data_IF_905641658751
#
_entry.id   IF_905641658751
#
_cell.length_a   1.000
_cell.length_b   1.000
_cell.length_c   1.000
_cell.angle_alpha   90.00
_cell.angle_beta   90.00
_cell.angle_gamma   90.00
#
_symmetry.space_group_name_H-M   'P 1'
#
loop_
_entity.id
_entity.type
_entity.pdbx_description
1 polymer ?
#
# COMPACT_ATOMS: atom_id res chain seq x y z
N UNK A 1 22.07 4.08 4.76
CA UNK A 1 22.02 2.57 4.09
C UNK A 1 20.37 2.45 3.97
N UNK A 2 19.77 1.83 3.17
CA UNK A 2 18.32 1.41 3.17
C UNK A 2 18.20 -0.06 3.15
N UNK A 3 17.45 -0.65 3.92
CA UNK A 3 17.36 -2.12 4.49
C UNK A 3 17.07 -2.84 3.33
N UNK A 4 17.21 -3.61 2.37
CA UNK A 4 16.32 -4.69 1.63
C UNK A 4 15.16 -4.69 1.91
N UNK A 5 14.05 -4.77 0.83
CA UNK A 5 12.82 -5.22 1.13
C UNK A 5 13.00 -6.46 1.64
N UNK A 6 11.64 -6.95 2.63
CA UNK A 6 11.66 -8.09 3.32
C UNK A 6 11.00 -8.67 2.00
N UNK A 7 11.14 -10.41 1.71
CA UNK A 7 11.44 -10.76 0.35
C UNK A 7 9.67 -11.22 0.19
N UNK A 8 9.81 -11.75 1.43
CA UNK A 8 8.07 -12.42 2.08
C UNK A 8 6.97 -11.36 2.53
N UNK A 9 6.73 -9.69 1.94
CA UNK A 9 5.70 -8.93 2.24
C UNK A 9 5.48 -8.35 1.44
N UNK A 10 4.17 -8.64 0.57
CA UNK A 10 4.21 -7.91 -1.01
C UNK A 10 4.04 -6.08 -0.28
N UNK A 11 4.22 -4.97 -0.84
CA UNK A 11 4.55 -4.31 -1.16
C UNK A 11 3.33 -3.67 -2.10
N UNK A 12 2.83 -2.50 -1.95
CA UNK A 12 1.82 -1.53 -2.94
C UNK A 12 2.18 -0.18 -3.16
N UNK A 13 1.86 0.43 -3.95
CA UNK A 13 1.82 2.25 -3.89
C UNK A 13 1.30 2.95 -4.12
N UNK A 14 0.88 4.07 -3.93
CA UNK A 14 0.16 5.15 -3.94
C UNK A 14 0.73 5.72 -5.07
N UNK A 15 0.10 6.15 -6.36
CA UNK A 15 0.77 6.50 -7.23
C UNK A 15 2.24 6.02 -7.89
N UNK A 16 2.66 6.83 -9.10
CA UNK A 16 3.55 6.77 -9.95
C UNK A 16 4.85 6.89 -9.63
N UNK A 17 4.34 8.05 -8.75
CA UNK A 17 5.64 8.48 -7.96
C UNK A 17 6.66 7.78 -6.90
N UNK A 18 5.56 7.04 -6.12
CA UNK A 18 5.98 6.31 -5.18
C UNK A 18 6.29 5.29 -5.43
N UNK A 19 6.07 4.58 -6.44
CA UNK A 19 6.26 3.40 -6.93
C UNK A 19 7.77 3.35 -7.77
N UNK A 20 8.22 4.64 -8.46
CA UNK A 20 9.30 4.67 -9.26
C UNK A 20 10.25 5.05 -7.92
N UNK A 21 10.03 5.58 -6.91
CA UNK A 21 10.81 6.10 -5.56
C UNK A 21 11.39 3.89 -5.01
N UNK A 22 10.34 3.59 -5.07
CA UNK A 22 10.45 1.76 -4.15
C UNK A 22 11.35 1.18 -5.63
N UNK A 23 10.85 1.51 -6.78
CA UNK A 23 12.07 0.83 -7.59
C UNK A 23 13.22 1.08 -7.57
N UNK A 24 14.29 2.52 -7.26
CA UNK A 24 15.36 3.06 -7.26
C UNK A 24 15.75 2.90 -5.73
N UNK A 25 14.84 2.19 -4.95
CA UNK A 25 15.50 1.22 -3.74
C UNK A 25 15.56 -0.11 -3.86
N UNK A 26 15.00 -0.89 -5.02
CA UNK A 26 15.25 -2.37 -5.27
C UNK A 26 14.05 -2.97 -5.00
N UNK A 27 12.76 -2.23 -4.53
CA UNK A 27 11.39 -2.62 -4.09
C UNK A 27 10.64 -2.75 -5.53
N UNK A 28 10.08 -4.08 -5.68
CA UNK A 28 9.07 -4.11 -7.06
C UNK A 28 7.34 -4.01 -6.36
N UNK A 29 6.54 -3.31 -6.61
CA UNK A 29 5.63 -2.94 -5.90
C UNK A 29 4.44 -3.96 -6.53
N UNK A 30 3.76 -4.89 -6.15
CA UNK A 30 2.69 -6.03 -6.82
C UNK A 30 2.07 -5.10 -7.19
N UNK A 31 0.79 -3.94 -6.64
CA UNK A 31 -0.03 -2.91 -7.11
C UNK A 31 0.44 -1.90 -6.75
N UNK A 32 0.25 -0.76 -7.93
CA UNK A 32 0.34 0.68 -7.85
C UNK A 32 -0.96 1.21 -8.59
N UNK A 33 -1.65 1.96 -7.36
CA UNK A 33 -2.80 2.75 -7.96
C UNK A 33 -2.58 4.08 -8.59
N UNK A 34 -2.74 3.89 -9.66
CA UNK A 34 -1.49 5.36 -10.30
C UNK A 34 -2.89 6.47 -10.27
N UNK A 35 -3.88 6.29 -9.85
CA UNK A 35 -5.03 7.91 -9.47
C UNK A 35 -5.34 8.05 -8.40
N UNK A 36 -4.07 7.18 -7.52
CA UNK A 36 -3.63 7.27 -5.71
C UNK A 36 -4.79 6.54 -4.93
N UNK A 37 -5.09 7.16 -3.72
CA UNK A 37 -5.73 5.94 -2.78
C UNK A 37 -6.52 5.12 -3.12
N UNK A 38 -7.73 5.34 -3.63
CA UNK A 38 -9.37 4.82 -3.76
C UNK A 38 -8.93 3.68 -5.07
N UNK A 39 -7.77 4.21 -6.37
CA UNK A 39 -7.53 3.14 -7.13
C UNK A 39 -6.54 1.96 -6.79
N UNK A 40 -5.88 2.59 -5.30
CA UNK A 40 -4.99 1.32 -4.96
C UNK A 40 -5.71 0.13 -4.37
N UNK A 41 -6.78 0.93 -3.43
CA UNK A 41 -7.87 -0.06 -2.70
C UNK A 41 -8.80 -1.17 -3.70
N UNK A 42 -9.38 -0.53 -4.64
CA UNK A 42 -10.35 -1.19 -5.74
C UNK A 42 -9.14 -2.17 -6.58
N UNK A 43 -8.01 -1.71 -6.42
CA UNK A 43 -7.02 -2.70 -7.46
C UNK A 43 -6.55 -3.81 -6.22
N UNK A 44 -6.36 -3.87 -4.87
CA UNK A 44 -6.17 -4.49 -4.31
C UNK A 44 -7.44 -5.32 -3.95
N UNK A 45 -8.24 -4.72 -3.68
CA UNK A 45 -9.48 -5.62 -3.04
C UNK A 45 -10.06 -6.88 -4.63
N UNK A 46 -9.24 -6.39 -5.83
CA UNK A 46 -9.89 -7.16 -7.00
C UNK A 46 -9.10 -8.22 -6.87
N UNK A 47 -7.70 -7.84 -6.52
CA UNK A 47 -6.83 -8.96 -6.65
C UNK A 47 -6.59 -9.92 -5.41
N UNK A 48 -7.40 -9.70 -4.33
CA UNK A 48 -7.20 -10.09 -2.84
C UNK A 48 -8.32 -9.98 -1.87
N UNK A 49 -8.47 -11.16 -1.08
CA UNK A 49 -9.12 -10.81 -0.01
C UNK A 49 -8.60 -10.29 1.00
N UNK A 50 -8.72 -8.61 1.37
CA UNK A 50 -8.22 -8.17 2.49
C UNK A 50 -9.03 -8.32 3.80
N UNK A 51 -10.29 -9.16 4.05
CA UNK A 51 -10.71 -9.58 4.83
C UNK A 51 -9.39 -9.91 6.53
N UNK A 52 -9.70 -9.84 7.50
CA UNK A 52 -8.38 -9.73 8.55
C UNK A 52 -7.34 -9.86 7.96
N UNK A 53 -7.09 -9.04 6.89
CA UNK A 53 -5.39 -8.91 6.40
C UNK A 53 -4.35 -8.13 7.19
N UNK A 54 -3.31 -7.84 8.05
CA UNK A 54 -2.48 -7.11 8.56
C UNK A 54 -2.03 -6.17 7.45
N UNK A 55 -2.25 -4.71 7.15
CA UNK A 55 -1.20 -4.07 6.43
C UNK A 55 -1.22 -2.78 7.21
N UNK A 56 0.43 -2.53 6.89
CA UNK A 56 1.41 -1.47 7.72
C UNK A 56 1.16 -0.44 6.92
N UNK A 57 0.46 0.85 6.95
CA UNK A 57 0.56 1.74 6.12
C UNK A 57 0.91 2.85 6.70
N UNK A 58 2.61 2.74 6.47
CA UNK A 58 4.08 3.93 6.92
C UNK A 58 3.23 5.54 6.27
N UNK A 59 2.52 6.30 6.54
CA UNK A 59 2.66 7.75 6.38
C UNK A 59 2.77 8.52 7.63
N UNK A 60 3.23 9.91 6.76
CA UNK A 60 3.34 11.18 7.30
C UNK A 60 2.20 11.54 7.87
N UNK A 61 2.42 12.17 9.66
CA UNK A 61 1.31 12.42 9.97
C UNK A 61 0.59 13.66 9.35
N UNK A 62 0.79 14.44 8.41
CA UNK A 62 0.03 14.70 7.06
C UNK A 62 -0.71 14.49 6.31
N UNK A 63 -0.91 12.58 6.15
CA UNK A 63 -1.97 11.72 5.23
C UNK A 63 -3.14 11.63 5.99
N UNK A 64 -3.83 12.10 5.38
CA UNK A 64 -5.38 12.41 5.31
C UNK A 64 -6.07 10.34 5.58
N UNK A 65 -7.11 10.32 6.37
CA UNK A 65 -7.13 8.98 7.07
C UNK A 65 -8.08 8.35 5.64
N UNK A 66 -8.15 8.89 4.29
CA UNK A 66 -8.95 8.30 3.45
C UNK A 66 -8.69 6.78 3.02
N UNK A 67 -7.09 6.20 2.64
CA UNK A 67 -6.33 5.12 2.81
C UNK A 67 -6.95 3.81 3.39
N UNK A 68 -6.44 4.48 4.80
CA UNK A 68 -6.91 4.05 6.07
C UNK A 68 -7.99 2.98 6.53
N UNK A 69 -9.21 4.54 6.20
CA UNK A 69 -10.57 3.84 6.09
C UNK A 69 -11.26 2.91 4.87
N UNK A 70 -10.58 3.38 3.72
CA UNK A 70 -11.06 2.26 3.06
C UNK A 70 -10.62 0.91 2.47
N UNK A 71 -9.48 0.70 3.43
CA UNK A 71 -8.60 -0.81 4.06
C UNK A 71 -9.53 -1.25 4.67
N UNK A 72 -9.68 -0.35 5.75
CA UNK A 72 -10.29 -1.16 6.89
C UNK A 72 -12.01 -1.24 6.58
N UNK A 73 -12.42 -0.42 5.61
CA UNK A 73 -14.17 -1.05 5.10
C UNK A 73 -14.09 -2.08 4.20
N UNK A 74 -12.45 -2.98 3.49
CA UNK A 74 -12.61 -3.74 2.93
C UNK A 74 -12.62 -4.85 4.42
N UNK A 75 -12.22 -4.86 5.25
CA UNK A 75 -12.29 -5.41 6.50
C UNK A 75 -10.53 -5.87 7.06
N UNK A 76 -9.72 -4.85 6.34
CA UNK A 76 -8.28 -4.91 6.55
C UNK A 76 -8.11 -4.72 8.20
N UNK A 77 -7.12 -5.35 8.68
CA UNK A 77 -6.40 -4.30 9.88
C UNK A 77 -5.60 -3.89 9.45
N UNK A 78 -5.67 -2.00 9.39
CA UNK A 78 -4.35 -1.53 9.42
C UNK A 78 -3.57 -0.65 10.68
N UNK A 79 -2.29 -0.97 10.36
CA UNK A 79 -1.47 -0.18 11.24
C UNK A 79 -0.70 0.51 10.73
N UNK A 80 -1.03 2.13 11.17
CA UNK A 80 0.13 3.29 10.96
C UNK A 80 1.26 3.43 12.26
#
# INVERSE_FOLDING_TARGET
>A
MVSPAPSDVPVAAVGSTTAEGLHERGWTPLVVGRGGASELVAELAAQHDLRGRRVLFPAASRAGPALEESLRACGAVVHR
#
